data_IF_169098144552
#
_entry.id   IF_169098144552
#
_cell.length_a   1.000
_cell.length_b   1.000
_cell.length_c   1.000
_cell.angle_alpha   90.00
_cell.angle_beta   90.00
_cell.angle_gamma   90.00
#
_symmetry.space_group_name_H-M   'P 1'
#
loop_
_entity.id
_entity.type
_entity.pdbx_description
1 polymer ?
#
# COMPACT_ATOMS: atom_id res chain seq x y z
N UNK A 1 0.80 25.51 8.66
CA UNK A 1 1.07 24.30 8.10
C UNK A 1 0.79 24.35 5.95
N UNK A 2 2.14 24.08 5.48
CA UNK A 2 1.75 24.20 4.15
C UNK A 2 2.16 22.40 3.96
N UNK A 3 0.87 22.09 3.66
CA UNK A 3 1.21 20.53 2.87
C UNK A 3 1.24 20.54 1.52
N UNK A 4 2.71 20.03 1.37
CA UNK A 4 2.75 19.37 -0.28
C UNK A 4 2.32 18.53 -0.96
N UNK A 5 2.39 18.43 -1.96
CA UNK A 5 1.55 16.98 -2.58
C UNK A 5 2.94 16.48 -2.69
N UNK A 6 2.05 14.97 -2.03
CA UNK A 6 2.92 14.03 -1.82
C UNK A 6 3.04 12.78 -3.45
N UNK A 7 3.88 11.95 -4.18
CA UNK A 7 4.25 11.78 -5.30
C UNK A 7 4.06 9.62 -4.75
N UNK A 8 3.00 8.74 -5.80
CA UNK A 8 3.68 7.40 -5.42
C UNK A 8 3.98 7.00 -7.12
N UNK A 9 5.10 6.35 -7.43
CA UNK A 9 5.73 6.23 -8.10
C UNK A 9 5.99 4.67 -8.99
N UNK A 10 6.48 4.39 -9.51
CA UNK A 10 6.82 2.95 -9.95
C UNK A 10 6.06 1.94 -9.49
N UNK A 11 4.55 2.32 -9.28
CA UNK A 11 3.48 1.36 -8.77
C UNK A 11 3.37 0.07 -9.82
N UNK A 12 3.54 -0.90 -9.54
CA UNK A 12 3.35 -2.17 -9.95
C UNK A 12 2.90 -3.57 -9.23
N UNK A 13 2.13 -4.19 -10.16
CA UNK A 13 1.13 -5.22 -9.51
C UNK A 13 2.03 -6.79 -9.90
N UNK A 14 2.20 -7.79 -9.01
CA UNK A 14 2.77 -9.47 -9.34
C UNK A 14 1.32 -10.15 -8.92
N UNK A 15 1.08 -10.99 -9.66
CA UNK A 15 0.33 -11.94 -9.18
C UNK A 15 0.55 -13.47 -9.70
N UNK A 16 1.35 -14.49 -9.42
CA UNK A 16 1.38 -15.82 -9.73
C UNK A 16 0.63 -17.10 -9.33
N UNK A 17 0.53 -17.82 -9.97
CA UNK A 17 0.15 -18.94 -9.40
C UNK A 17 0.46 -20.54 -9.72
N UNK A 18 0.65 -21.54 -8.80
CA UNK A 18 1.41 -22.44 -8.86
C UNK A 18 0.47 -23.17 -9.73
N UNK A 19 -0.82 -23.31 -9.49
CA UNK A 19 -1.73 -24.53 -10.08
C UNK A 19 -3.39 -23.85 -9.86
N UNK A 20 -4.05 -24.77 -10.74
CA UNK A 20 -5.66 -24.01 -10.69
C UNK A 20 -6.15 -24.50 -9.19
N UNK A 21 -5.27 -25.24 -8.41
CA UNK A 21 -6.28 -25.16 -7.16
C UNK A 21 -5.86 -24.44 -6.00
N UNK A 22 -5.12 -23.65 -6.04
CA UNK A 22 -4.53 -22.76 -5.33
C UNK A 22 -4.98 -21.53 -5.51
N UNK A 23 -5.33 -20.25 -5.01
CA UNK A 23 -5.10 -18.71 -4.62
C UNK A 23 -4.03 -17.95 -5.47
N UNK A 24 -4.19 -17.61 -5.81
CA UNK A 24 -2.50 -16.60 -6.74
C UNK A 24 -1.90 -15.77 -5.60
N UNK A 25 -0.83 -15.77 -5.38
CA UNK A 25 0.02 -14.99 -4.45
C UNK A 25 0.21 -13.46 -4.87
N UNK A 26 -0.55 -12.81 -4.84
CA UNK A 26 -0.37 -11.13 -5.17
C UNK A 26 0.75 -9.91 -4.30
N UNK A 27 1.49 -9.29 -5.12
CA UNK A 27 2.03 -8.49 -4.74
C UNK A 27 2.24 -7.07 -5.35
N UNK A 28 1.41 -6.19 -4.92
CA UNK A 28 1.64 -4.90 -5.07
C UNK A 28 2.83 -4.03 -4.46
N UNK A 29 3.76 -2.90 -5.20
CA UNK A 29 4.57 -2.39 -4.86
C UNK A 29 4.49 -1.00 -5.27
N UNK A 30 5.23 0.03 -4.51
CA UNK A 30 5.57 1.39 -5.19
C UNK A 30 6.33 2.01 -4.13
N UNK A 31 6.71 3.07 -4.82
CA UNK A 31 7.68 4.21 -3.64
C UNK A 31 6.79 5.11 -3.72
N UNK A 32 6.92 6.18 -2.46
CA UNK A 32 6.24 6.74 -1.93
C UNK A 32 7.34 8.13 -1.54
N UNK A 33 7.14 9.15 -2.72
CA UNK A 33 7.63 10.45 -1.70
C UNK A 33 6.57 11.59 -1.08
N UNK A 34 7.04 11.46 0.21
CA UNK A 34 6.35 12.40 0.89
C UNK A 34 6.89 13.81 1.17
N UNK A 35 7.02 15.17 0.85
CA UNK A 35 8.03 15.59 1.06
C UNK A 35 7.62 16.75 2.56
N UNK A 36 6.28 16.18 3.20
CA UNK A 36 5.75 16.56 4.44
C UNK A 36 6.73 16.27 5.68
N UNK A 37 7.73 15.58 5.54
CA UNK A 37 8.41 15.60 6.93
C UNK A 37 8.40 16.63 7.40
N UNK A 38 8.80 15.69 8.72
CA UNK A 38 9.50 16.87 9.73
C UNK A 38 10.60 17.03 10.13
N UNK A 39 11.07 18.20 9.94
CA UNK A 39 12.72 18.84 9.96
C UNK A 39 13.63 17.82 10.45
N UNK A 40 13.35 17.11 11.52
CA UNK A 40 14.23 16.15 12.51
C UNK A 40 13.95 15.16 12.15
N UNK A 41 13.51 14.39 10.69
CA UNK A 41 13.66 13.33 9.83
C UNK A 41 13.80 13.68 8.13
N UNK A 42 14.85 13.41 7.90
CA UNK A 42 14.82 13.67 6.38
C UNK A 42 14.30 12.82 5.56
N UNK A 43 13.58 11.64 5.89
CA UNK A 43 12.67 11.01 4.95
C UNK A 43 12.29 11.86 4.11
N UNK A 44 12.16 11.95 2.97
CA UNK A 44 11.37 12.14 1.93
C UNK A 44 10.42 10.99 1.00
N UNK A 45 11.13 9.55 1.22
CA UNK A 45 10.75 8.70 0.35
C UNK A 45 10.90 7.89 1.33
N UNK A 46 10.02 6.61 0.60
CA UNK A 46 10.24 5.17 1.23
C UNK A 46 9.96 3.97 -0.08
N UNK A 47 9.40 2.99 0.36
CA UNK A 47 9.14 1.76 -0.75
C UNK A 47 8.37 1.17 0.31
N UNK A 48 6.69 0.77 -0.22
CA UNK A 48 5.69 0.09 0.44
C UNK A 48 5.97 -1.42 -0.64
N UNK A 49 5.84 -2.39 -0.08
CA UNK A 49 5.42 -3.48 -0.90
C UNK A 49 4.44 -4.44 0.45
N UNK A 50 3.07 -4.90 -0.27
CA UNK A 50 2.10 -5.73 -0.07
C UNK A 50 1.75 -6.80 -0.03
N UNK A 51 1.56 -7.75 0.03
CA UNK A 51 1.54 -9.45 -0.38
C UNK A 51 -0.39 -9.72 0.21
N UNK A 52 -0.83 -10.35 -0.89
CA UNK A 52 -1.87 -10.98 -0.36
C UNK A 52 -2.01 -12.06 -0.86
N UNK A 53 -3.69 -13.03 -1.24
CA UNK A 53 -3.74 -13.85 -1.70
C UNK A 53 -5.14 -13.43 -2.17
N UNK A 54 -5.29 -13.97 -3.69
CA UNK A 54 -6.53 -13.93 -4.73
C UNK A 54 -7.11 -14.72 -5.04
N UNK A 55 -7.67 -15.42 -5.21
CA UNK A 55 -8.60 -16.76 -6.06
C UNK A 55 -9.02 -16.38 -7.07
N UNK A 56 -8.73 -15.29 -7.80
CA UNK A 56 -8.96 -15.07 -9.37
C UNK A 56 -10.49 -15.05 -9.61
N UNK A 57 -11.47 -15.07 -8.84
CA UNK A 57 -12.91 -14.97 -9.33
C UNK A 57 -13.46 -13.63 -8.61
N UNK A 58 -14.01 -12.93 -9.81
CA UNK A 58 -14.86 -11.74 -9.35
C UNK A 58 -16.18 -12.49 -9.62
N UNK A 59 -16.90 -12.45 -8.29
CA UNK A 59 -18.34 -13.35 -8.53
C UNK A 59 -19.33 -11.88 -9.21
N UNK A 60 -19.89 -12.92 -10.30
CA UNK A 60 -20.80 -12.08 -10.99
C UNK A 60 -21.62 -11.32 -9.84
N UNK A 61 -21.68 -10.23 -9.68
CA UNK A 61 -22.76 -9.19 -8.94
C UNK A 61 -22.53 -9.30 -7.30
N UNK A 62 -21.20 -9.97 -7.02
CA UNK A 62 -20.56 -9.25 -5.36
C UNK A 62 -19.83 -8.20 -5.57
N UNK A 63 -19.83 -7.15 -4.88
CA UNK A 63 -18.57 -5.61 -5.05
C UNK A 63 -17.74 -6.81 -3.77
N UNK A 64 -17.72 -7.87 -3.62
CA UNK A 64 -16.64 -8.42 -3.15
C UNK A 64 -14.99 -8.76 -3.56
N UNK A 65 -14.64 -7.89 -3.91
CA UNK A 65 -13.23 -7.95 -4.25
C UNK A 65 -12.16 -8.63 -2.75
N UNK A 66 -11.06 -8.82 -2.84
CA UNK A 66 -10.12 -8.93 -1.72
C UNK A 66 -10.32 -7.63 -0.67
N UNK A 67 -11.28 -8.14 0.66
CA UNK A 67 -11.87 -6.73 1.35
C UNK A 67 -10.73 -6.70 2.53
N UNK A 68 -10.27 -5.90 2.56
CA UNK A 68 -9.39 -5.05 3.82
C UNK A 68 -8.04 -6.02 3.75
N UNK A 69 -6.77 -6.08 3.46
CA UNK A 69 -5.36 -6.18 4.25
C UNK A 69 -5.52 -5.68 5.33
N UNK A 70 -4.54 -5.98 6.39
CA UNK A 70 -3.45 -5.77 7.23
C UNK A 70 -2.76 -4.59 7.22
N UNK A 71 -2.83 -3.33 7.83
CA UNK A 71 -1.60 -2.47 7.63
C UNK A 71 -0.35 -2.97 7.77
N UNK A 72 0.55 -2.36 6.73
CA UNK A 72 1.55 -2.93 6.51
C UNK A 72 2.77 -1.80 6.32
N UNK A 73 3.68 -1.85 7.47
CA UNK A 73 5.04 -0.73 7.46
C UNK A 73 5.50 -0.73 6.30
N UNK A 74 5.61 0.34 5.81
CA UNK A 74 6.52 0.49 4.87
C UNK A 74 8.00 1.19 5.13
N UNK A 75 7.78 2.12 6.45
CA UNK A 75 8.99 2.94 7.20
C UNK A 75 8.48 3.35 8.62
N UNK A 76 9.34 3.08 9.24
CA UNK A 76 8.99 3.54 10.99
C UNK A 76 10.48 3.38 11.30
N UNK A 77 10.57 4.76 12.01
CA UNK A 77 11.63 4.97 12.88
C UNK A 77 10.74 5.61 14.48
N UNK A 78 11.95 6.36 15.30
CA UNK A 78 11.11 6.83 16.71
C UNK A 78 10.13 8.32 16.33
N UNK A 79 10.60 8.94 14.97
CA UNK A 79 9.65 9.86 14.40
C UNK A 79 9.21 10.48 12.82
N UNK A 80 9.12 9.64 12.55
CA UNK A 80 8.02 9.10 11.00
C UNK A 80 7.89 7.26 11.22
N UNK A 81 6.85 7.62 10.50
CA UNK A 81 5.66 6.11 9.90
C UNK A 81 4.91 6.31 8.99
N UNK A 82 5.20 5.34 8.41
CA UNK A 82 5.06 5.38 6.60
C UNK A 82 4.55 3.55 6.74
N UNK A 83 2.65 3.72 6.15
CA UNK A 83 2.19 2.60 6.44
C UNK A 83 0.77 2.59 5.29
N UNK A 84 0.55 1.62 4.70
CA UNK A 84 -0.24 1.40 3.69
C UNK A 84 -1.13 -0.21 3.95
N UNK A 85 -2.37 0.35 4.05
CA UNK A 85 -3.22 -0.50 3.88
C UNK A 85 -4.07 -0.86 2.24
N UNK A 86 -4.38 -2.28 1.96
CA UNK A 86 -4.85 -2.66 0.91
C UNK A 86 -6.55 -2.58 1.11
N UNK A 87 -7.20 -2.14 1.35
CA UNK A 87 -8.27 -1.67 1.54
C UNK A 87 -9.56 -2.96 0.59
N UNK A 88 -9.03 -2.87 -0.64
CA UNK A 88 -10.00 -3.24 -1.99
C UNK A 88 -8.70 -3.86 -2.59
N UNK A 89 -9.13 -4.93 -3.36
CA UNK A 89 -8.30 -5.30 -4.62
C UNK A 89 -9.65 -5.90 -5.39
N UNK A 90 -10.21 -5.61 -7.07
CA UNK A 90 -10.88 -6.39 -7.93
C UNK A 90 -10.03 -6.93 -8.95
N UNK A 91 -9.60 -6.36 -9.74
CA UNK A 91 -8.26 -6.63 -10.46
C UNK A 91 -7.41 -5.62 -10.92
N UNK A 92 -6.18 -6.30 -11.57
CA UNK A 92 -5.21 -4.95 -11.70
C UNK A 92 -5.80 -3.44 -12.18
N UNK A 93 -6.80 -3.48 -12.46
CA UNK A 93 -7.35 -1.95 -13.26
C UNK A 93 -7.82 -1.36 -12.00
N UNK A 94 -8.07 -2.22 -10.61
CA UNK A 94 -9.20 -1.22 -9.96
C UNK A 94 -8.47 -1.63 -8.45
N UNK A 95 -8.15 -1.11 -8.07
CA UNK A 95 -6.99 -1.08 -6.28
C UNK A 95 -7.50 0.18 -5.56
N UNK A 96 -7.81 -0.26 -4.27
CA UNK A 96 -7.93 0.97 -3.64
C UNK A 96 -7.19 0.68 -2.44
N UNK A 97 -5.99 2.09 -2.21
CA UNK A 97 -4.94 1.45 -0.88
C UNK A 97 -5.41 2.72 0.13
N UNK A 98 -5.35 2.46 1.36
CA UNK A 98 -5.02 3.59 2.36
C UNK A 98 -3.33 3.72 2.55
N UNK A 99 -3.35 5.06 2.08
CA UNK A 99 -1.60 5.35 2.79
C UNK A 99 -2.07 6.31 4.64
N UNK A 100 -1.02 6.40 5.23
CA UNK A 100 -0.43 6.80 6.55
C UNK A 100 0.26 7.01 6.78
N UNK A 101 0.70 8.39 6.69
CA UNK A 101 1.36 9.48 7.23
C UNK A 101 1.53 9.51 8.39
N UNK A 102 2.38 9.40 9.58
CA UNK A 102 2.51 9.73 11.19
C UNK A 102 3.76 10.67 11.21
N UNK A 103 3.50 11.77 11.81
CA UNK A 103 4.76 12.28 12.51
C UNK A 103 4.55 11.85 13.98
N UNK A 104 5.63 12.19 14.56
CA UNK A 104 6.22 12.36 16.38
C UNK A 104 6.16 13.63 16.17
N UNK A 105 5.23 14.37 16.43
CA UNK A 105 5.48 16.14 16.81
C UNK A 105 6.19 16.39 17.74
N UNK A 106 7.04 16.72 18.03
CA UNK A 106 7.85 16.94 19.60
C UNK A 106 8.00 18.18 19.76
N UNK A 107 7.25 19.06 18.84
CA UNK A 107 6.89 20.74 19.92
C UNK A 107 5.77 20.81 20.94
#
# INVERSE_FOLDING_TARGET
FNFLDFELTQAGLTCDRANSTVPYSCGLKFNWHDPNSVRQNNVSSTSCTQTFSWDGVHPIGSEDGFGGGPSVTCYRDESSYFASTLLHFEDPSNITIQLAHMYLDAE
#
